data_IF_946546835663
#
_entry.id   IF_946546835663
#
_cell.length_a   1.000
_cell.length_b   1.000
_cell.length_c   1.000
_cell.angle_alpha   90.00
_cell.angle_beta   90.00
_cell.angle_gamma   90.00
#
_symmetry.space_group_name_H-M   'P 1'
#
loop_
_entity.id
_entity.type
_entity.pdbx_description
1 polymer ?
#
# COMPACT_ATOMS: atom_id res chain seq x y z
N UNK A 1 -7.56 30.77 4.58
CA UNK A 1 -6.63 29.23 4.41
C UNK A 1 -6.50 28.47 5.38
N UNK A 2 -6.24 27.08 5.13
CA UNK A 2 -6.05 26.02 5.78
C UNK A 2 -4.55 26.42 6.40
N UNK A 3 -4.24 26.01 7.55
CA UNK A 3 -2.54 25.67 7.76
C UNK A 3 -1.75 25.27 6.34
N UNK A 4 -2.14 24.29 5.77
CA UNK A 4 -1.63 23.68 4.86
C UNK A 4 -1.74 24.28 3.70
N UNK A 5 -2.96 24.89 2.87
CA UNK A 5 -2.84 26.06 2.27
C UNK A 5 -1.54 26.82 2.50
N UNK A 6 -1.53 27.53 3.35
CA UNK A 6 -0.71 28.50 3.92
C UNK A 6 1.12 28.01 3.50
N UNK A 7 1.40 26.97 4.09
CA UNK A 7 2.57 26.23 4.06
C UNK A 7 3.29 25.92 2.61
N UNK A 8 2.02 25.18 1.81
CA UNK A 8 2.14 25.59 0.31
C UNK A 8 2.37 26.53 -0.32
N UNK A 9 1.69 28.17 -0.21
CA UNK A 9 2.26 28.84 -0.77
C UNK A 9 3.17 29.47 -0.23
N UNK A 10 4.09 29.26 1.02
CA UNK A 10 4.88 29.83 1.58
C UNK A 10 6.01 28.72 0.87
N UNK A 11 6.09 27.60 0.84
CA UNK A 11 6.78 26.60 0.00
C UNK A 11 7.14 26.93 -1.83
N UNK A 12 6.24 27.37 -2.34
CA UNK A 12 6.12 28.36 -3.48
C UNK A 12 6.57 29.35 -3.60
N UNK A 13 6.70 30.50 -2.39
CA UNK A 13 7.42 31.75 -2.45
C UNK A 13 8.52 31.80 -2.36
N UNK A 14 9.31 30.32 -1.72
CA UNK A 14 10.90 30.43 -1.43
C UNK A 14 11.08 29.89 -2.74
N UNK A 15 10.16 29.16 -3.42
CA UNK A 15 11.04 28.92 -4.88
C UNK A 15 11.02 29.98 -5.97
N UNK A 16 9.94 30.61 -5.77
CA UNK A 16 9.86 32.05 -6.59
C UNK A 16 11.37 32.87 -5.69
N UNK A 17 11.47 32.68 -4.61
CA UNK A 17 12.62 33.86 -3.94
C UNK A 17 14.12 33.32 -4.73
N UNK A 18 14.41 31.75 -4.44
CA UNK A 18 15.25 31.33 -4.95
C UNK A 18 15.80 31.26 -6.55
N UNK A 19 14.59 31.73 -7.54
CA UNK A 19 14.72 31.67 -8.65
C UNK A 19 15.38 33.23 -9.50
N UNK A 20 14.71 34.22 -8.54
CA UNK A 20 14.68 35.90 -8.22
C UNK A 20 16.17 35.95 -8.82
N UNK A 21 16.16 37.25 -9.35
CA UNK A 21 17.16 38.15 -10.11
C UNK A 21 18.82 37.55 -9.13
N UNK A 22 18.49 38.34 -7.48
CA UNK A 22 18.96 38.13 -6.59
C UNK A 22 18.72 36.95 -5.66
N UNK A 23 18.24 35.82 -6.32
CA UNK A 23 18.50 34.33 -5.99
C UNK A 23 19.31 33.96 -5.83
N UNK A 24 19.39 32.48 -5.61
CA UNK A 24 20.48 31.53 -5.89
C UNK A 24 21.25 30.94 -7.10
N UNK A 25 22.15 31.24 -7.35
CA UNK A 25 22.62 30.73 -8.93
C UNK A 25 22.66 29.57 -8.97
N UNK A 26 22.82 28.66 -8.42
CA UNK A 26 22.31 26.93 -8.89
C UNK A 26 21.47 27.05 -9.01
N UNK A 27 19.86 27.12 -8.27
CA UNK A 27 18.51 27.29 -8.65
C UNK A 27 18.23 27.78 -10.35
N UNK A 28 18.72 29.40 -10.24
CA UNK A 28 18.62 29.79 -11.49
C UNK A 28 19.37 29.40 -12.61
N UNK A 29 20.04 28.41 -12.65
CA UNK A 29 20.79 27.61 -13.99
C UNK A 29 20.05 26.23 -13.90
N UNK A 30 19.06 26.02 -13.08
CA UNK A 30 18.32 24.69 -13.72
C UNK A 30 17.36 25.14 -14.14
N UNK A 31 17.00 23.68 -15.32
CA UNK A 31 15.68 24.22 -16.40
C UNK A 31 15.17 22.49 -16.38
N UNK A 32 14.34 21.63 -16.69
CA UNK A 32 13.35 20.69 -16.74
C UNK A 32 14.83 19.46 -17.15
N UNK A 33 15.77 19.61 -17.90
CA UNK A 33 16.63 18.57 -18.19
C UNK A 33 17.71 18.15 -17.08
N UNK A 34 17.98 19.58 -16.84
CA UNK A 34 19.17 19.20 -15.66
C UNK A 34 18.29 18.65 -14.58
N UNK A 35 16.92 19.02 -13.75
CA UNK A 35 16.30 18.45 -12.92
C UNK A 35 15.63 17.13 -13.29
N UNK A 36 15.83 16.12 -14.03
CA UNK A 36 15.27 14.60 -14.43
C UNK A 36 16.42 13.98 -13.60
N UNK A 37 17.59 13.73 -13.18
CA UNK A 37 18.03 13.01 -12.04
C UNK A 37 17.23 13.34 -10.96
N UNK A 38 17.32 14.95 -10.24
CA UNK A 38 17.07 14.85 -8.69
C UNK A 38 15.61 14.49 -8.52
N UNK A 39 14.35 14.79 -9.85
CA UNK A 39 13.12 14.38 -9.34
C UNK A 39 13.23 12.64 -9.43
N UNK A 40 14.30 11.86 -10.10
CA UNK A 40 13.99 10.41 -9.77
C UNK A 40 14.81 9.91 -8.58
N UNK A 41 15.53 10.89 -7.98
CA UNK A 41 16.83 10.23 -6.54
C UNK A 41 15.48 10.28 -5.98
N UNK A 42 14.88 11.51 -5.61
CA UNK A 42 13.67 11.87 -4.49
C UNK A 42 12.73 10.41 -4.94
N UNK A 43 12.22 10.41 -5.99
CA UNK A 43 11.42 9.37 -6.11
C UNK A 43 12.05 8.13 -5.23
N UNK A 44 13.41 7.26 -5.58
CA UNK A 44 13.97 6.56 -4.89
C UNK A 44 13.88 6.31 -3.58
N UNK A 45 14.96 7.88 -3.14
CA UNK A 45 14.52 7.86 -1.57
C UNK A 45 13.41 7.89 -0.67
N UNK A 46 11.97 8.20 -1.45
CA UNK A 46 11.22 8.21 -1.18
C UNK A 46 10.69 6.33 -1.04
N UNK A 47 10.53 5.88 -1.67
CA UNK A 47 10.81 4.27 -1.87
C UNK A 47 11.17 3.93 -0.48
N UNK A 48 12.54 3.99 -0.75
CA UNK A 48 13.50 3.09 0.33
C UNK A 48 13.09 3.85 1.66
N UNK A 49 12.29 4.99 2.11
CA UNK A 49 11.85 5.28 3.18
C UNK A 49 10.72 4.96 3.67
N UNK A 50 9.41 4.57 2.29
CA UNK A 50 8.69 3.48 2.87
C UNK A 50 8.78 2.68 3.05
N UNK A 51 9.69 1.84 2.73
CA UNK A 51 10.24 0.56 3.05
C UNK A 51 10.05 0.75 4.48
N UNK A 52 11.72 1.15 4.63
CA UNK A 52 11.82 1.30 6.10
C UNK A 52 11.00 1.89 7.00
N UNK A 53 9.84 2.11 6.68
CA UNK A 53 8.81 2.52 7.70
C UNK A 53 8.11 1.23 7.66
N UNK A 54 7.82 0.52 6.77
CA UNK A 54 7.12 -0.51 6.58
C UNK A 54 8.51 -1.77 7.74
N UNK A 55 9.06 -1.17 7.81
CA UNK A 55 10.22 -2.85 8.94
C UNK A 55 10.25 -1.74 10.30
N UNK A 56 9.18 -0.86 10.44
CA UNK A 56 9.62 0.36 11.91
C UNK A 56 10.35 1.53 11.78
N UNK A 57 10.91 1.42 10.93
CA UNK A 57 11.54 2.97 10.53
C UNK A 57 10.79 3.91 11.08
N UNK A 58 11.36 5.13 10.82
CA UNK A 58 10.54 6.82 11.00
C UNK A 58 9.85 7.34 10.36
N UNK A 59 8.70 7.47 10.51
CA UNK A 59 7.36 8.28 9.99
C UNK A 59 8.31 9.92 9.67
N UNK A 60 9.16 10.23 10.32
CA UNK A 60 9.22 11.35 10.21
C UNK A 60 10.50 11.63 8.99
N UNK A 61 11.08 10.37 8.35
CA UNK A 61 12.39 10.41 7.82
C UNK A 61 11.50 10.64 6.22
N UNK A 62 10.36 9.59 6.36
CA UNK A 62 9.39 9.50 5.26
C UNK A 62 8.63 10.93 4.56
N UNK A 63 8.30 11.73 6.07
CA UNK A 63 7.79 13.20 5.55
C UNK A 63 8.64 14.00 5.27
N UNK A 64 10.45 14.11 5.45
CA UNK A 64 11.35 14.51 5.03
C UNK A 64 11.50 14.24 3.56
N UNK A 65 11.77 13.34 3.23
CA UNK A 65 11.87 13.14 1.71
C UNK A 65 10.52 13.24 0.90
N UNK A 66 9.24 12.76 1.49
CA UNK A 66 7.60 13.25 0.55
C UNK A 66 7.98 14.92 0.31
N UNK A 67 8.74 15.63 1.25
CA UNK A 67 9.37 17.40 1.19
C UNK A 67 9.97 17.34 -0.17
N UNK A 68 11.02 16.58 -0.29
CA UNK A 68 12.34 16.86 -1.08
C UNK A 68 11.48 16.44 -2.74
N UNK A 69 10.73 15.73 -2.68
CA UNK A 69 9.85 14.96 -3.61
C UNK A 69 8.39 16.42 -3.62
N UNK A 70 8.13 16.88 -3.09
CA UNK A 70 7.09 18.25 -3.23
C UNK A 70 8.13 18.94 -3.78
N UNK A 71 9.12 19.57 -3.28
CA UNK A 71 10.13 20.49 -3.82
C UNK A 71 10.26 20.32 -4.82
N UNK A 72 10.92 19.17 -5.54
CA UNK A 72 10.68 18.93 -7.32
C UNK A 72 9.74 19.73 -7.75
N UNK A 73 8.41 19.14 -7.19
CA UNK A 73 7.22 19.09 -7.84
C UNK A 73 7.03 21.15 -8.30
N UNK A 74 7.49 22.04 -6.87
CA UNK A 74 6.95 23.17 -7.03
C UNK A 74 8.24 23.31 -8.13
N UNK A 75 9.45 23.11 -7.64
CA UNK A 75 10.37 23.90 -8.86
C UNK A 75 10.27 23.58 -10.13
N UNK A 76 9.44 22.54 -10.77
CA UNK A 76 9.19 22.21 -12.27
C UNK A 76 7.68 23.31 -12.34
N UNK A 77 6.78 23.28 -11.43
CA UNK A 77 5.75 24.16 -11.71
C UNK A 77 6.04 25.72 -11.67
N UNK A 78 7.22 26.26 -10.96
CA UNK A 78 8.14 27.34 -11.04
C UNK A 78 8.26 27.64 -12.78
N UNK A 79 9.03 26.36 -13.20
CA UNK A 79 9.81 26.71 -14.32
C UNK A 79 9.15 26.67 -15.32
N UNK A 80 7.68 26.24 -14.96
CA UNK A 80 6.47 26.66 -16.28
C UNK A 80 5.96 28.13 -16.19
N UNK A 81 5.83 28.44 -14.96
CA UNK A 81 5.19 30.06 -14.35
C UNK A 81 6.33 30.83 -15.48
N UNK A 82 7.42 30.49 -15.15
CA UNK A 82 8.57 31.51 -16.00
C UNK A 82 8.42 32.11 -17.64
N UNK A 83 7.73 30.94 -17.90
CA UNK A 83 7.54 30.70 -19.46
C UNK A 83 6.63 30.89 -19.65
N UNK A 84 5.15 31.09 -18.82
CA UNK A 84 3.79 31.90 -18.79
C UNK A 84 2.86 30.66 -19.24
N UNK A 85 3.62 29.15 -18.86
CA UNK A 85 2.55 27.80 -19.44
C UNK A 85 1.61 27.97 -18.30
N UNK A 86 1.87 27.02 -17.14
CA UNK A 86 1.01 27.02 -16.10
C UNK A 86 2.00 27.20 -14.39
N UNK A 87 1.29 27.31 -13.50
CA UNK A 87 1.23 27.64 -12.24
C UNK A 87 1.10 26.63 -11.11
N UNK A 88 2.18 26.51 -10.02
CA UNK A 88 1.20 25.66 -8.98
C UNK A 88 0.34 25.17 -8.65
N UNK A 89 -0.75 26.14 -8.74
CA UNK A 89 -2.00 26.75 -8.47
C UNK A 89 -3.08 25.57 -9.34
N UNK A 90 -2.64 26.03 -10.86
CA UNK A 90 -3.18 25.05 -12.10
C UNK A 90 -2.84 23.26 -11.98
N UNK A 91 -1.28 23.02 -11.26
CA UNK A 91 -1.13 21.62 -11.17
C UNK A 91 -1.96 21.05 -10.09
N UNK A 92 -2.28 21.56 -9.02
CA UNK A 92 -3.09 21.49 -7.91
C UNK A 92 -4.71 21.62 -8.80
N UNK A 93 -4.90 21.89 -9.44
CA UNK A 93 -6.49 22.11 -9.81
C UNK A 93 -6.50 21.14 -10.66
N UNK A 94 -5.17 20.76 -11.96
CA UNK A 94 -5.02 19.76 -13.13
C UNK A 94 -5.87 17.84 -12.16
N UNK A 95 -4.96 18.14 -10.75
CA UNK A 95 -5.24 16.82 -10.61
C UNK A 95 -6.55 16.75 -9.17
N UNK A 96 -7.00 17.73 -8.84
CA UNK A 96 -7.91 17.61 -7.65
C UNK A 96 -9.49 17.43 -8.89
N UNK A 97 -9.18 18.13 -10.13
CA UNK A 97 -10.20 17.99 -11.01
C UNK A 97 -10.64 16.41 -11.81
N UNK A 98 -9.16 16.00 -11.89
CA UNK A 98 -8.56 14.26 -12.44
C UNK A 98 -9.28 13.24 -11.34
N UNK A 99 -8.87 13.36 -10.25
CA UNK A 99 -9.41 12.76 -8.77
C UNK A 99 -11.05 12.80 -9.03
N UNK A 100 -11.42 13.90 -8.84
CA UNK A 100 -12.47 14.03 -8.23
C UNK A 100 -13.66 13.45 -10.00
N UNK A 101 -12.92 13.99 -10.98
CA UNK A 101 -14.21 13.15 -12.20
C UNK A 101 -14.19 11.78 -12.22
N UNK A 102 -12.71 11.07 -11.68
CA UNK A 102 -12.66 9.59 -11.99
C UNK A 102 -12.99 8.92 -10.55
N UNK A 103 -13.34 9.51 -9.74
CA UNK A 103 -14.33 9.25 -8.31
C UNK A 103 -15.70 9.39 -8.44
N UNK A 104 -16.86 8.86 -9.45
CA UNK A 104 -18.25 9.24 -9.44
C UNK A 104 -19.03 8.18 -8.23
N UNK A 105 -18.47 7.94 -8.04
CA UNK A 105 -18.54 6.61 -6.53
C UNK A 105 -18.50 7.81 -4.99
N UNK A 106 -17.61 8.59 -5.21
CA UNK A 106 -17.40 9.63 -3.99
C UNK A 106 -18.09 10.90 -3.89
N UNK A 107 -17.53 10.96 -5.05
CA UNK A 107 -17.94 12.91 -5.55
C UNK A 107 -19.66 13.06 -6.12
N UNK A 108 -20.00 11.94 -6.53
CA UNK A 108 -20.67 11.93 -7.41
C UNK A 108 -21.89 10.70 -6.96
N UNK A 109 -23.07 10.66 -7.49
CA UNK A 109 -24.16 9.75 -7.15
C UNK A 109 -24.46 8.26 -7.55
N UNK A 110 -23.22 7.92 -8.15
CA UNK A 110 -22.55 6.16 -8.98
C UNK A 110 -22.57 4.95 -7.59
N UNK A 111 -22.81 4.14 -7.26
CA UNK A 111 -22.68 3.43 -6.41
C UNK A 111 -21.78 2.38 -7.36
N UNK A 112 -20.90 1.50 -6.50
CA UNK A 112 -20.38 0.27 -6.72
C UNK A 112 -19.95 -0.55 -5.52
N UNK A 113 -19.76 -1.56 -6.40
CA UNK A 113 -20.31 -2.95 -5.29
C UNK A 113 -18.78 -3.29 -4.23
N UNK A 114 -17.56 -2.81 -4.76
CA UNK A 114 -16.21 -3.39 -4.59
C UNK A 114 -15.22 -2.55 -5.32
N UNK A 115 -14.12 -2.77 -4.83
CA UNK A 115 -12.87 -2.35 -5.73
C UNK A 115 -12.25 -2.77 -6.73
N UNK A 116 -13.06 -3.93 -7.34
CA UNK A 116 -12.97 -4.19 -8.62
C UNK A 116 -13.75 -3.65 -9.96
N UNK A 117 -14.98 -2.90 -9.15
CA UNK A 117 -15.64 -2.38 -10.24
C UNK A 117 -15.10 -0.85 -10.11
N UNK A 118 -14.21 -0.68 -9.02
CA UNK A 118 -13.84 0.72 -8.92
C UNK A 118 -12.65 0.26 -10.35
N UNK A 119 -11.58 -0.09 -10.24
CA UNK A 119 -10.43 -0.48 -11.49
C UNK A 119 -11.25 -0.31 -12.47
N UNK A 120 -12.36 -1.40 -12.49
CA UNK A 120 -12.99 -1.25 -14.60
C UNK A 120 -13.52 -0.11 -14.76
N UNK A 121 -14.47 0.76 -13.85
CA UNK A 121 -14.58 1.85 -13.94
C UNK A 121 -13.20 3.53 -14.78
N UNK A 122 -12.64 3.12 -13.29
CA UNK A 122 -11.58 4.08 -13.83
C UNK A 122 -10.89 3.67 -15.03
N UNK A 123 -10.54 2.55 -15.57
CA UNK A 123 -9.79 2.21 -16.64
C UNK A 123 -10.79 2.56 -17.75
N UNK A 124 -11.90 2.71 -17.50
CA UNK A 124 -12.99 2.91 -18.74
C UNK A 124 -12.77 4.24 -18.73
N UNK A 125 -12.98 5.45 -18.05
CA UNK A 125 -13.24 6.96 -17.87
C UNK A 125 -11.92 7.16 -18.12
N UNK A 126 -10.44 6.56 -17.73
CA UNK A 126 -9.56 7.14 -18.64
C UNK A 126 -9.41 7.00 -19.65
N UNK A 127 -9.61 6.01 -20.72
CA UNK A 127 -10.22 5.86 -21.87
C UNK A 127 -10.59 6.83 -22.89
N UNK A 128 -11.91 7.44 -22.45
CA UNK A 128 -12.76 7.77 -22.35
C UNK A 128 -12.81 9.54 -22.65
N UNK A 129 -11.80 9.98 -21.34
CA UNK A 129 -10.99 10.57 -21.62
C UNK A 129 -9.40 11.37 -22.55
N UNK A 130 -8.90 9.81 -22.63
CA UNK A 130 -7.85 9.73 -23.64
C UNK A 130 -8.25 10.05 -25.37
N UNK A 131 -9.34 9.20 -25.67
CA UNK A 131 -10.28 9.40 -26.76
C UNK A 131 -10.57 10.86 -26.90
N UNK A 132 -11.16 11.46 -25.63
CA UNK A 132 -11.77 12.99 -26.11
C UNK A 132 -10.46 14.10 -26.21
N UNK A 133 -9.21 13.49 -25.36
CA UNK A 133 -7.96 14.25 -25.29
C UNK A 133 -7.55 14.51 -26.84
N UNK A 134 -7.34 12.80 -27.66
CA UNK A 134 -6.27 13.02 -28.76
C UNK A 134 -7.31 12.65 -30.18
N UNK A 135 -8.40 12.41 -29.77
CA UNK A 135 -9.29 12.38 -31.03
C UNK A 135 -9.39 11.06 -31.34
N UNK A 136 -8.22 10.00 -30.92
CA UNK A 136 -7.75 8.76 -31.50
C UNK A 136 -8.37 7.92 -30.84
N UNK A 137 -8.90 6.44 -31.03
CA UNK A 137 -8.49 5.50 -30.09
C UNK A 137 -7.43 5.14 -30.29
N UNK A 138 -6.32 4.95 -28.91
CA UNK A 138 -5.02 4.83 -28.77
C UNK A 138 -4.85 3.05 -28.23
N UNK A 139 -3.58 2.56 -28.26
CA UNK A 139 -3.19 1.21 -28.27
C UNK A 139 -3.86 0.98 -26.25
N UNK A 140 -4.76 -0.18 -26.34
CA UNK A 140 -4.86 -0.40 -24.56
C UNK A 140 -3.48 -0.66 -23.63
N UNK A 141 -2.75 -0.68 -24.32
CA UNK A 141 -0.89 -0.76 -23.90
C UNK A 141 -0.97 0.80 -23.31
N UNK A 142 -1.39 1.56 -24.38
CA UNK A 142 -0.97 3.44 -23.91
C UNK A 142 -0.72 3.61 -22.50
N UNK A 143 -0.04 4.40 -22.22
CA UNK A 143 0.34 5.12 -20.66
C UNK A 143 0.84 4.42 -19.88
N UNK A 144 1.52 3.43 -19.96
CA UNK A 144 3.19 2.98 -19.46
C UNK A 144 4.24 4.03 -19.64
N UNK A 145 4.94 4.67 -19.12
CA UNK A 145 5.75 5.26 -19.20
C UNK A 145 7.04 4.80 -19.84
N UNK A 146 7.66 4.71 -20.90
CA UNK A 146 8.80 4.31 -21.45
C UNK A 146 9.82 4.54 -20.61
N UNK A 147 10.49 5.65 -19.92
CA UNK A 147 11.51 5.45 -18.81
C UNK A 147 10.92 4.66 -17.31
N UNK A 148 9.95 4.04 -16.84
CA UNK A 148 9.86 3.44 -15.79
C UNK A 148 10.68 1.94 -15.70
N UNK A 149 11.10 1.46 -15.12
CA UNK A 149 11.42 0.55 -14.92
C UNK A 149 11.26 -0.70 -15.11
N UNK A 150 12.18 -1.63 -16.13
CA UNK A 150 11.56 -2.30 -17.06
C UNK A 150 10.57 -3.38 -16.51
N UNK A 151 11.08 -4.46 -15.24
CA UNK A 151 9.97 -4.93 -14.84
C UNK A 151 8.92 -4.47 -14.37
N UNK A 152 8.97 -3.46 -13.82
CA UNK A 152 7.43 -2.81 -13.33
C UNK A 152 5.96 -2.35 -15.06
N UNK A 153 6.97 -1.82 -16.45
CA UNK A 153 6.75 -1.79 -17.79
C UNK A 153 5.65 -2.92 -18.11
N UNK A 154 6.94 -4.43 -17.37
CA UNK A 154 6.02 -5.31 -18.06
C UNK A 154 4.70 -6.07 -17.41
N UNK A 155 5.02 -5.72 -16.06
CA UNK A 155 3.86 -6.17 -14.89
C UNK A 155 2.74 -4.94 -14.99
N UNK A 156 2.67 -4.08 -15.83
CA UNK A 156 1.86 -2.80 -16.02
C UNK A 156 1.08 -2.65 -17.64
N UNK A 157 2.07 -3.54 -18.56
CA UNK A 157 1.81 -4.11 -19.75
C UNK A 157 0.96 -5.88 -19.55
N UNK A 158 1.06 -6.10 -19.14
CA UNK A 158 0.11 -7.56 -19.26
C UNK A 158 -0.84 -7.31 -18.06
N UNK A 159 -0.69 -6.38 -17.10
CA UNK A 159 -2.09 -5.68 -15.98
C UNK A 159 -3.09 -5.38 -17.57
N UNK A 160 -2.79 -4.26 -18.27
CA UNK A 160 -3.22 -3.57 -18.90
C UNK A 160 -4.02 -4.88 -20.21
N UNK A 161 -3.37 -5.89 -20.87
CA UNK A 161 -3.50 -6.63 -21.80
C UNK A 161 -4.83 -7.98 -21.19
N UNK A 162 -4.48 -8.55 -19.73
CA UNK A 162 -4.94 -8.89 -18.83
C UNK A 162 -7.03 -8.71 -18.67
N UNK A 163 -6.74 -7.09 -18.52
CA UNK A 163 -8.41 -6.59 -18.63
C UNK A 163 -9.28 -6.52 -19.54
N UNK A 164 -8.89 -6.84 -20.97
CA UNK A 164 -9.42 -6.95 -22.17
C UNK A 164 -9.62 -8.33 -22.61
N UNK A 165 -8.96 -9.66 -21.85
CA UNK A 165 -9.59 -11.05 -21.76
C UNK A 165 -8.01 -11.44 -22.37
N UNK A 166 -6.92 -10.82 -22.43
CA UNK A 166 -5.55 -11.56 -23.07
C UNK A 166 -4.80 -12.12 -21.71
N UNK A 167 -5.26 -13.15 -21.26
CA UNK A 167 -4.66 -13.60 -19.61
C UNK A 167 -4.44 -15.05 -19.61
N UNK A 168 -3.98 -15.35 -19.10
CA UNK A 168 -3.85 -16.90 -19.06
C UNK A 168 -5.16 -16.95 -17.86
N UNK A 169 -6.07 -18.47 -17.75
CA UNK A 169 -6.81 -18.78 -16.99
C UNK A 169 -6.23 -18.28 -15.08
N UNK A 170 -5.04 -18.86 -15.06
CA UNK A 170 -4.77 -18.83 -13.44
C UNK A 170 -3.27 -19.33 -13.37
N UNK A 171 -2.41 -19.76 -12.60
CA UNK A 171 -0.95 -19.12 -12.28
C UNK A 171 -0.50 -20.47 -12.84
N UNK A 172 -0.58 -21.55 -13.29
CA UNK A 172 -0.45 -22.58 -13.73
C UNK A 172 -0.17 -22.51 -14.91
N UNK A 173 -1.07 -21.82 -16.15
CA UNK A 173 -1.07 -21.13 -16.97
C UNK A 173 0.50 -20.52 -17.41
N UNK A 174 0.88 -19.50 -16.69
CA UNK A 174 1.97 -18.26 -16.40
C UNK A 174 3.04 -19.60 -16.00
N UNK A 175 3.06 -20.18 -15.23
CA UNK A 175 4.26 -20.88 -14.77
C UNK A 175 4.81 -21.72 -15.85
N UNK A 176 3.76 -22.75 -16.74
CA UNK A 176 4.07 -23.59 -17.69
C UNK A 176 4.81 -22.16 -18.81
N UNK A 177 4.28 -21.34 -19.40
CA UNK A 177 5.12 -20.74 -20.25
C UNK A 177 6.29 -20.29 -19.65
N UNK A 178 6.37 -19.48 -18.30
CA UNK A 178 7.78 -19.77 -17.60
C UNK A 178 8.90 -20.58 -17.76
N UNK A 179 8.92 -21.82 -17.78
CA UNK A 179 8.93 -23.32 -17.69
C UNK A 179 9.45 -23.40 -19.11
N UNK A 180 8.60 -22.80 -20.15
CA UNK A 180 8.80 -23.12 -22.20
C UNK A 180 10.25 -21.71 -22.25
N UNK A 181 9.72 -20.53 -21.57
CA UNK A 181 10.83 -19.51 -21.93
C UNK A 181 12.55 -20.20 -21.33
N UNK A 182 12.34 -20.80 -20.15
CA UNK A 182 13.34 -21.17 -19.73
C UNK A 182 14.00 -22.73 -20.44
N UNK A 183 13.23 -23.56 -21.29
CA UNK A 183 13.96 -24.61 -22.45
C UNK A 183 14.44 -23.84 -23.29
N UNK A 184 13.97 -22.48 -23.88
CA UNK A 184 13.99 -22.44 -25.29
C UNK A 184 15.74 -21.55 -24.76
N UNK A 185 15.81 -20.93 -23.80
CA UNK A 185 16.76 -20.02 -23.21
C UNK A 185 18.29 -21.15 -22.64
N UNK A 186 17.90 -22.26 -22.52
CA UNK A 186 18.94 -23.37 -22.69
C UNK A 186 19.27 -23.55 -23.60
N UNK A 187 18.30 -24.50 -25.37
CA UNK A 187 18.47 -24.52 -26.07
C UNK A 187 19.69 -23.40 -26.66
N UNK A 188 19.19 -21.73 -26.53
CA UNK A 188 20.02 -21.06 -26.82
C UNK A 188 21.57 -20.74 -26.15
N UNK A 189 21.41 -21.03 -25.05
CA UNK A 189 22.91 -21.55 -24.51
C UNK A 189 23.39 -22.66 -25.17
N UNK A 190 22.82 -23.59 -25.76
CA UNK A 190 24.10 -24.85 -25.98
C UNK A 190 24.48 -24.29 -27.36
N UNK A 191 23.24 -23.41 -28.49
CA UNK A 191 23.69 -23.30 -30.21
C UNK A 191 24.85 -22.51 -29.83
N UNK A 192 24.92 -21.48 -28.83
CA UNK A 192 25.94 -20.20 -28.63
C UNK A 192 25.48 -18.90 -29.13
N UNK A 193 24.35 -19.17 -29.96
CA UNK A 193 23.94 -17.82 -30.62
C UNK A 193 23.92 -16.64 -29.58
N UNK A 194 24.62 -15.93 -29.45
CA UNK A 194 24.18 -14.78 -28.52
C UNK A 194 23.07 -13.71 -28.70
N UNK A 195 22.42 -13.61 -29.84
CA UNK A 195 21.24 -12.98 -30.49
C UNK A 195 20.49 -13.67 -29.76
N UNK A 196 20.26 -15.29 -29.91
CA UNK A 196 19.28 -16.01 -29.32
C UNK A 196 18.91 -15.62 -28.14
N UNK A 197 20.30 -15.77 -27.29
CA UNK A 197 20.45 -15.99 -25.54
C UNK A 197 20.07 -14.53 -25.13
N UNK A 198 20.07 -14.02 -25.50
CA UNK A 198 19.31 -12.08 -25.14
C UNK A 198 18.37 -11.76 -25.47
N UNK A 199 17.12 -12.76 -26.75
CA UNK A 199 16.03 -12.67 -26.91
C UNK A 199 14.98 -13.70 -25.68
N UNK A 200 15.76 -14.78 -25.28
CA UNK A 200 15.26 -15.74 -24.37
C UNK A 200 15.46 -15.34 -23.04
N UNK A 201 16.74 -14.55 -22.67
CA UNK A 201 16.68 -13.75 -21.64
C UNK A 201 15.14 -12.79 -21.19
N UNK A 202 15.24 -12.29 -22.45
CA UNK A 202 14.49 -11.00 -21.99
C UNK A 202 12.89 -11.57 -21.84
N UNK A 203 12.53 -13.19 -22.49
CA UNK A 203 11.09 -13.67 -22.48
C UNK A 203 11.06 -14.24 -21.03
N UNK A 204 12.27 -14.63 -20.52
CA UNK A 204 12.08 -14.82 -18.99
C UNK A 204 12.06 -14.14 -17.57
N UNK A 205 12.61 -13.28 -18.70
CA UNK A 205 12.80 -12.08 -17.03
C UNK A 205 11.38 -11.26 -17.51
N UNK A 206 10.34 -11.06 -18.47
CA UNK A 206 9.04 -10.76 -18.72
C UNK A 206 8.05 -11.84 -18.64
N UNK A 207 7.96 -13.26 -18.47
CA UNK A 207 7.19 -14.16 -17.93
C UNK A 207 7.23 -14.19 -16.47
N UNK A 208 8.67 -13.90 -15.71
CA UNK A 208 8.74 -13.78 -14.25
C UNK A 208 7.69 -12.40 -13.84
N UNK A 209 8.13 -11.17 -14.87
CA UNK A 209 7.37 -10.64 -14.36
C UNK A 209 5.53 -10.57 -14.04
N UNK A 210 5.05 -11.20 -15.33
CA UNK A 210 3.83 -11.56 -15.43
C UNK A 210 3.34 -12.65 -14.73
N UNK A 211 4.38 -13.72 -14.19
CA UNK A 211 4.34 -14.21 -12.83
C UNK A 211 3.74 -13.59 -11.17
N UNK A 212 4.59 -12.42 -11.27
CA UNK A 212 4.46 -11.27 -10.32
C UNK A 212 2.74 -10.81 -9.69
N UNK A 213 2.99 -10.77 -11.15
CA UNK A 213 1.65 -10.34 -10.78
C UNK A 213 0.22 -11.38 -10.61
N UNK A 214 0.62 -12.40 -11.28
CA UNK A 214 -0.58 -13.04 -10.58
C UNK A 214 -0.25 -13.98 -8.67
N UNK A 215 0.60 -13.29 -8.52
CA UNK A 215 0.99 -13.90 -7.10
C UNK A 215 0.99 -12.85 -6.17
N UNK A 216 0.48 -11.74 -6.74
CA UNK A 216 0.24 -10.17 -6.24
C UNK A 216 1.37 -10.00 -5.48
N UNK A 217 2.57 -9.95 -6.22
CA UNK A 217 3.73 -9.55 -5.65
C UNK A 217 4.65 -8.74 -6.67
N UNK A 218 4.68 -7.23 -6.76
CA UNK A 218 5.14 -6.43 -7.73
C UNK A 218 6.61 -7.24 -8.07
N UNK A 219 6.95 -6.98 -9.29
CA UNK A 219 8.15 -7.97 -9.55
C UNK A 219 9.42 -6.55 -9.45
N UNK A 220 9.35 -5.22 -9.11
CA UNK A 220 10.17 -4.55 -9.55
C UNK A 220 10.14 -4.17 -7.80
N UNK A 221 9.30 -4.39 -6.94
CA UNK A 221 9.42 -3.94 -5.94
C UNK A 221 10.20 -5.40 -5.21
N UNK A 222 9.67 -6.84 -5.36
CA UNK A 222 10.45 -8.03 -5.00
C UNK A 222 11.97 -8.12 -5.32
N UNK A 223 12.24 -8.09 -6.70
CA UNK A 223 13.39 -7.37 -6.68
C UNK A 223 14.42 -6.49 -6.24
N UNK A 224 14.03 -5.48 -5.71
CA UNK A 224 14.74 -4.27 -5.17
C UNK A 224 14.86 -4.88 -3.89
N UNK A 225 14.21 -5.66 -3.39
CA UNK A 225 13.88 -6.10 -1.84
C UNK A 225 14.86 -7.46 -1.47
N UNK A 226 15.32 -8.10 -2.97
CA UNK A 226 16.33 -8.86 -2.84
C UNK A 226 17.90 -8.27 -3.21
N UNK A 227 17.97 -7.83 -3.79
CA UNK A 227 18.94 -6.92 -3.82
C UNK A 227 19.32 -6.13 -2.42
N UNK A 228 18.51 -5.28 -1.57
CA UNK A 228 18.99 -5.18 -0.40
C UNK A 228 19.04 -6.27 0.88
N UNK A 229 18.65 -7.15 0.65
CA UNK A 229 18.96 -8.17 1.65
C UNK A 229 20.10 -9.04 1.05
N UNK A 230 20.99 -9.14 -0.18
CA UNK A 230 22.13 -9.21 -0.66
C UNK A 230 22.84 -8.49 -0.30
N UNK A 231 23.04 -6.84 -0.35
CA UNK A 231 23.78 -6.16 0.03
C UNK A 231 23.74 -5.91 1.74
N UNK A 232 22.56 -6.29 2.26
CA UNK A 232 22.84 -6.42 3.34
C UNK A 232 24.07 -7.22 4.12
N UNK A 233 23.66 -8.69 3.39
CA UNK A 233 24.59 -9.92 3.69
C UNK A 233 26.22 -9.84 3.04
N UNK A 234 26.24 -9.29 2.00
CA UNK A 234 27.39 -8.72 1.38
C UNK A 234 27.69 -7.41 3.04
N UNK A 235 27.57 -6.68 3.19
CA UNK A 235 28.32 -6.06 4.13
C UNK A 235 28.30 -6.63 5.54
N UNK A 236 27.53 -7.74 5.52
CA UNK A 236 27.99 -8.32 7.11
C UNK A 236 29.12 -8.74 7.01
N UNK A 237 29.87 -9.96 5.79
CA UNK A 237 30.87 -10.63 5.40
C UNK A 237 32.05 -9.22 5.63
N UNK A 238 31.80 -7.94 4.73
CA UNK A 238 33.34 -7.21 4.92
C UNK A 238 33.26 -7.01 6.54
N UNK A 239 32.13 -6.54 7.12
CA UNK A 239 31.88 -6.54 8.50
C UNK A 239 33.11 -7.62 9.80
N UNK A 240 32.61 -8.49 9.16
CA UNK A 240 33.24 -9.65 9.56
C UNK A 240 34.70 -10.00 9.10
N UNK A 241 34.98 -10.21 8.03
CA UNK A 241 36.61 -10.09 7.81
C UNK A 241 37.40 -8.84 8.10
N UNK A 242 36.51 -7.90 8.29
CA UNK A 242 37.44 -6.71 8.91
C UNK A 242 38.30 -7.13 10.43
N UNK A 243 37.00 -7.63 10.70
CA UNK A 243 37.22 -7.99 12.47
C UNK A 243 38.36 -9.02 12.77
N UNK A 244 38.19 -10.00 11.23
CA UNK A 244 39.55 -11.37 11.67
C UNK A 244 40.18 -10.58 11.52
N UNK A 245 41.07 -9.35 10.54
CA UNK A 245 42.23 -8.57 9.91
C UNK A 245 42.19 -9.32 8.37
N UNK A 246 41.44 -9.98 8.05
CA UNK A 246 41.64 -10.73 6.55
C UNK A 246 40.97 -9.69 5.82
N UNK A 247 41.87 -9.31 4.27
CA UNK A 247 41.42 -8.12 3.45
C UNK A 247 40.35 -9.21 2.73
N UNK A 248 39.41 -8.12 2.10
CA UNK A 248 38.25 -9.24 1.09
C UNK A 248 38.74 -9.51 -0.30
N UNK A 249 39.91 -9.31 -0.94
CA UNK A 249 40.42 -10.21 -2.00
C UNK A 249 41.17 -11.28 -1.54
N UNK A 250 41.65 -11.94 -0.48
CA UNK A 250 42.20 -12.61 0.08
C UNK A 250 41.42 -13.78 0.93
N UNK A 251 40.17 -13.44 0.58
CA UNK A 251 39.04 -14.40 1.43
C UNK A 251 38.77 -15.27 0.62
N UNK A 252 38.81 -16.68 1.29
CA UNK A 252 38.42 -17.78 0.12
C UNK A 252 36.95 -17.70 0.04
N UNK A 253 36.05 -18.34 -1.34
CA UNK A 253 34.72 -18.34 -1.09
C UNK A 253 34.26 -19.48 0.07
N UNK A 254 34.63 -20.03 0.39
CA UNK A 254 34.16 -21.04 1.65
C UNK A 254 34.46 -19.78 2.80
N UNK A 255 35.36 -19.33 3.21
CA UNK A 255 35.47 -17.84 4.05
C UNK A 255 33.92 -17.21 4.32
N UNK A 256 33.69 -16.69 3.10
CA UNK A 256 32.58 -15.48 2.87
C UNK A 256 31.69 -16.95 2.71
N UNK A 257 31.11 -17.77 2.26
CA UNK A 257 30.04 -17.85 2.53
C UNK A 257 29.60 -18.51 3.94
N UNK A 258 30.42 -18.79 4.64
CA UNK A 258 30.04 -19.34 6.24
C UNK A 258 29.70 -18.14 7.11
N UNK A 259 30.23 -16.58 6.75
CA UNK A 259 29.65 -15.45 7.01
C UNK A 259 28.39 -14.97 6.41
N UNK A 260 28.19 -15.45 5.01
CA UNK A 260 27.10 -15.33 4.61
C UNK A 260 25.69 -15.91 5.27
N UNK A 261 25.98 -17.25 5.62
CA UNK A 261 25.17 -18.45 6.14
C UNK A 261 25.03 -17.73 7.47
N UNK A 262 25.65 -16.91 8.47
CA UNK A 262 25.62 -16.79 9.52
C UNK A 262 24.57 -15.50 9.03
N UNK A 263 24.74 -14.16 8.12
CA UNK A 263 23.71 -13.08 8.26
C UNK A 263 22.72 -14.40 7.81
N UNK A 264 22.48 -15.09 6.69
CA UNK A 264 21.02 -15.33 6.57
C UNK A 264 20.11 -16.37 8.10
N UNK A 265 21.21 -16.71 8.95
CA UNK A 265 20.57 -16.71 10.46
C UNK A 265 20.38 -15.96 10.96
N UNK A 266 21.27 -15.07 11.11
CA UNK A 266 20.90 -13.61 12.06
C UNK A 266 19.39 -13.36 11.52
N UNK A 267 19.18 -12.89 10.24
CA UNK A 267 17.85 -12.56 9.96
C UNK A 267 16.45 -13.05 10.05
N UNK A 268 17.02 -14.59 10.25
CA UNK A 268 15.68 -15.82 10.62
C UNK A 268 15.21 -15.81 12.05
N UNK A 269 17.08 -15.32 12.97
CA UNK A 269 16.64 -15.62 14.22
C UNK A 269 15.80 -13.53 14.90
N UNK A 270 16.09 -12.62 13.59
CA UNK A 270 15.40 -11.36 13.61
C UNK A 270 13.52 -11.91 13.52
N UNK A 271 12.79 -11.49 14.78
CA UNK A 271 11.57 -11.67 14.54
C UNK A 271 11.35 -11.09 13.59
N UNK A 272 10.26 -11.58 12.80
CA UNK A 272 9.34 -10.84 11.62
C UNK A 272 9.55 -9.65 12.14
N UNK A 273 9.77 -8.33 10.75
CA UNK A 273 9.46 -7.07 11.53
C UNK A 273 8.55 -7.01 12.03
N UNK A 274 8.21 -6.65 13.43
CA UNK A 274 7.07 -6.55 13.57
C UNK A 274 6.33 -5.59 13.24
N UNK A 275 4.80 -6.38 12.85
CA UNK A 275 3.77 -6.11 12.17
C UNK A 275 4.20 -4.32 12.73
N UNK A 276 4.08 -3.39 12.11
CA UNK A 276 4.11 -1.79 12.71
C UNK A 276 3.34 -2.22 14.07
N UNK A 277 4.02 -1.77 15.04
CA UNK A 277 3.05 -2.15 16.25
C UNK A 277 1.69 -1.37 16.18
N UNK A 278 0.87 -1.97 15.50
CA UNK A 278 0.01 -0.98 15.53
C UNK A 278 -0.41 -1.02 16.94
N UNK A 279 0.03 0.28 17.22
CA UNK A 279 -0.62 0.95 18.64
C UNK A 279 -1.62 0.25 18.71
N UNK A 280 -1.93 -0.43 19.76
CA UNK A 280 -2.68 -1.56 20.36
C UNK A 280 -3.95 -0.66 20.44
N UNK A 281 -4.76 -1.08 19.63
CA UNK A 281 -6.10 -0.43 19.17
C UNK A 281 -7.10 -0.46 20.38
N UNK A 282 -6.39 0.15 21.30
CA UNK A 282 -7.25 0.15 22.81
C UNK A 282 -8.31 0.82 23.01
N UNK A 283 -9.16 1.48 21.93
CA UNK A 283 -10.12 1.72 22.37
C UNK A 283 -10.94 1.80 20.70
N UNK A 284 -12.08 1.58 20.68
CA UNK A 284 -12.77 2.27 19.54
C UNK A 284 -14.34 2.81 20.56
N UNK A 285 -14.24 4.37 19.78
CA UNK A 285 -15.38 5.14 20.21
C UNK A 285 -16.57 5.16 18.99
N UNK A 286 -17.88 5.20 19.61
CA UNK A 286 -19.01 4.95 18.86
C UNK A 286 -19.95 5.79 18.96
N UNK A 287 -20.74 6.96 18.08
CA UNK A 287 -21.22 7.80 19.02
C UNK A 287 -22.96 7.27 18.16
N UNK A 288 -23.93 6.72 19.64
CA UNK A 288 -25.11 6.10 19.34
C UNK A 288 -26.44 7.02 19.75
N UNK A 289 -27.69 6.92 19.27
CA UNK A 289 -28.76 7.58 19.22
C UNK A 289 -28.97 7.56 20.76
N UNK A 290 -29.33 5.92 20.77
CA UNK A 290 -29.84 4.95 22.20
C UNK A 290 -28.75 4.67 22.97
N UNK A 291 -28.62 5.57 23.40
CA UNK A 291 -27.35 5.05 24.78
C UNK A 291 -27.61 4.44 26.09
N UNK A 292 -28.83 4.08 26.53
CA UNK A 292 -29.78 3.20 27.34
C UNK A 292 -29.78 1.87 27.00
N UNK A 293 -30.47 1.93 25.65
CA UNK A 293 -30.48 0.66 24.67
C UNK A 293 -29.44 -0.28 24.51
N UNK A 294 -28.29 0.61 24.10
CA UNK A 294 -26.84 0.46 23.86
C UNK A 294 -26.09 -0.71 25.64
N UNK A 295 -26.72 0.16 26.12
CA UNK A 295 -25.68 0.27 27.44
C UNK A 295 -26.30 -1.19 27.98
N UNK A 296 -27.77 -1.74 28.13
CA UNK A 296 -28.69 -2.67 28.56
C UNK A 296 -28.19 -3.64 27.58
N UNK A 297 -28.18 -3.39 26.58
CA UNK A 297 -27.21 -4.92 25.36
C UNK A 297 -25.81 -5.61 25.77
N UNK A 298 -24.87 -4.57 26.14
CA UNK A 298 -23.84 -4.77 25.94
C UNK A 298 -23.58 -5.37 27.37
N UNK A 299 -24.29 -4.60 28.68
CA UNK A 299 -24.47 -5.46 30.03
C UNK A 299 -24.80 -6.98 29.80
N UNK A 300 -25.23 -7.48 28.82
CA UNK A 300 -25.38 -8.61 29.26
C UNK A 300 -24.94 -9.40 28.28
N UNK A 301 -24.28 -9.03 27.42
CA UNK A 301 -23.13 -9.65 25.98
C UNK A 301 -22.24 -9.63 26.68
N UNK A 302 -21.09 -8.36 26.92
CA UNK A 302 -20.04 -8.27 27.30
C UNK A 302 -19.18 -9.23 28.28
N UNK A 303 -20.29 -9.76 29.56
CA UNK A 303 -19.63 -11.13 30.43
C UNK A 303 -19.57 -12.31 29.77
N UNK A 304 -20.10 -12.69 28.55
CA UNK A 304 -20.42 -13.78 27.85
C UNK A 304 -19.10 -13.93 26.78
N UNK A 305 -18.13 -12.82 26.31
CA UNK A 305 -17.18 -13.01 26.19
C UNK A 305 -16.20 -12.24 26.63
N UNK A 306 -15.66 -12.58 27.77
CA UNK A 306 -14.74 -12.34 28.70
C UNK A 306 -14.64 -10.92 28.84
N UNK A 307 -15.22 -9.57 28.89
CA UNK A 307 -15.16 -8.50 28.51
C UNK A 307 -15.95 -7.88 30.00
N UNK A 308 -15.88 -6.42 30.51
CA UNK A 308 -16.34 -6.25 31.51
C UNK A 308 -16.79 -4.41 31.26
N UNK A 309 -18.28 -4.26 32.10
CA UNK A 309 -18.53 -2.91 31.86
C UNK A 309 -17.38 -1.96 32.72
N UNK A 310 -16.68 -1.26 32.41
CA UNK A 310 -16.05 -0.03 32.63
C UNK A 310 -16.64 1.17 33.24
N UNK A 311 -16.08 1.90 34.56
CA UNK A 311 -16.12 2.94 35.20
C UNK A 311 -16.29 4.49 33.59
N UNK A 312 -17.31 4.93 33.39
CA UNK A 312 -17.39 6.10 32.41
C UNK A 312 -17.83 7.65 32.70
N UNK A 313 -17.70 8.30 31.97
CA UNK A 313 -18.57 9.57 32.36
C UNK A 313 -20.13 9.02 32.22
N UNK A 314 -21.33 9.82 32.78
CA UNK A 314 -22.46 9.62 33.26
C UNK A 314 -23.57 9.36 31.38
N UNK A 315 -22.60 9.93 30.62
CA UNK A 315 -23.06 10.15 29.00
C UNK A 315 -22.19 8.89 28.09
N UNK A 316 -21.06 8.33 28.76
CA UNK A 316 -20.73 7.49 28.42
C UNK A 316 -21.15 5.45 28.73
N UNK A 317 -21.08 4.71 28.37
CA UNK A 317 -21.03 3.32 28.18
C UNK A 317 -19.45 2.91 27.77
N UNK A 318 -18.52 2.02 28.65
CA UNK A 318 -17.90 1.49 27.64
C UNK A 318 -17.39 -0.19 28.35
N UNK A 319 -16.96 -0.78 27.41
CA UNK A 319 -16.89 -2.43 28.08
C UNK A 319 -15.38 -2.99 27.25
N UNK A 320 -14.54 -3.60 28.07
CA UNK A 320 -13.15 -4.05 27.61
C UNK A 320 -12.56 -5.39 27.93
N UNK A 321 -11.72 -5.90 27.81
CA UNK A 321 -11.21 -6.78 28.45
C UNK A 321 -9.66 -6.31 29.21
N UNK A 322 -9.21 -5.15 28.95
CA UNK A 322 -8.13 -4.77 29.38
C UNK A 322 -7.21 -4.48 28.58
N UNK A 323 -7.47 -5.21 27.11
CA UNK A 323 -6.65 -4.68 25.76
C UNK A 323 -7.38 -3.74 24.89
N UNK A 324 -8.83 -3.94 24.83
CA UNK A 324 -9.31 -3.65 23.63
C UNK A 324 -10.29 -2.80 24.86
N UNK A 325 -11.33 -1.44 24.44
CA UNK A 325 -12.13 -1.26 25.08
C UNK A 325 -13.31 -0.07 23.99
N UNK A 326 -14.25 -0.76 24.13
CA UNK A 326 -15.39 0.24 23.33
C UNK A 326 -15.86 1.33 24.29
N UNK A 327 -15.74 2.29 23.31
CA UNK A 327 -16.69 3.36 24.26
C UNK A 327 -18.09 3.75 23.24
N UNK A 328 -19.06 4.27 24.14
CA UNK A 328 -20.59 4.48 23.54
C UNK A 328 -21.11 5.63 23.89
N UNK A 329 -21.00 6.72 23.10
CA UNK A 329 -21.71 8.17 23.55
C UNK A 329 -22.82 8.47 23.30
N UNK A 330 -23.55 9.24 23.91
CA UNK A 330 -24.88 9.67 23.32
C UNK A 330 -24.47 10.92 22.15
N UNK A 331 -25.15 10.68 21.45
CA UNK A 331 -25.62 11.67 20.08
C UNK A 331 -26.48 11.27 18.73
N UNK A 332 -26.05 11.92 17.40
CA UNK A 332 -27.07 12.03 16.67
C UNK A 332 -25.68 11.10 15.81
N UNK A 333 -26.58 9.73 15.77
CA UNK A 333 -25.38 8.63 14.90
C UNK A 333 -25.56 8.92 13.01
N UNK A 334 -24.28 8.86 12.70
CA UNK A 334 -24.04 9.21 11.16
C UNK A 334 -24.26 8.06 10.28
N UNK A 335 -25.35 6.92 11.42
CA UNK A 335 -25.40 5.52 10.49
C UNK A 335 -24.40 4.78 9.91
N UNK A 336 -23.89 3.79 10.55
CA UNK A 336 -22.52 3.09 10.49
C UNK A 336 -22.95 1.84 9.75
N UNK A 337 -23.91 2.55 8.79
CA UNK A 337 -24.42 0.90 7.61
C UNK A 337 -23.38 0.42 6.90
N UNK A 338 -23.11 -0.95 7.57
CA UNK A 338 -22.14 -1.60 6.76
C UNK A 338 -20.69 -1.91 7.10
N UNK A 339 -20.49 -1.75 8.16
CA UNK A 339 -19.35 -2.14 9.06
C UNK A 339 -19.49 -3.19 9.95
N UNK A 340 -18.76 -4.62 9.80
CA UNK A 340 -18.60 -5.25 10.42
C UNK A 340 -17.56 -5.58 10.96
N UNK A 341 -17.58 -5.85 12.30
CA UNK A 341 -16.70 -6.18 13.36
C UNK A 341 -16.41 -7.27 14.03
N UNK A 342 -15.38 -8.14 13.80
CA UNK A 342 -14.95 -9.39 13.98
C UNK A 342 -14.14 -9.39 15.22
N UNK A 343 -14.45 -10.68 16.56
CA UNK A 343 -14.18 -10.79 18.18
C UNK A 343 -13.60 -12.31 17.55
N UNK A 344 -12.60 -12.47 17.77
CA UNK A 344 -12.07 -13.66 18.42
C UNK A 344 -12.80 -14.61 19.51
N UNK A 345 -13.02 -15.64 19.00
CA UNK A 345 -14.10 -16.43 20.53
C UNK A 345 -12.58 -17.66 20.99
N UNK A 346 -12.89 -18.03 22.12
CA UNK A 346 -11.38 -18.67 22.54
C UNK A 346 -11.92 -20.65 22.21
N UNK A 347 -13.28 -20.29 21.98
CA UNK A 347 -13.55 -21.91 21.61
C UNK A 347 -15.66 -21.89 20.93
N UNK A 348 -15.73 -23.12 20.08
CA UNK A 348 -16.95 -22.88 19.35
C UNK A 348 -17.90 -23.04 20.74
N UNK A 349 -17.43 -23.85 22.01
CA UNK A 349 -18.71 -23.45 23.39
C UNK A 349 -18.46 -21.73 23.26
N UNK A 350 -17.72 -21.19 23.44
CA UNK A 350 -18.55 -19.56 23.63
C UNK A 350 -19.10 -19.15 22.87
N UNK A 351 -18.73 -19.77 21.35
CA UNK A 351 -19.67 -19.16 20.04
C UNK A 351 -21.01 -19.90 20.43
N UNK A 352 -21.43 -21.01 21.20
CA UNK A 352 -22.57 -21.51 21.76
C UNK A 352 -23.15 -20.98 22.56
N UNK A 353 -22.34 -20.31 23.48
CA UNK A 353 -23.48 -19.95 24.91
C UNK A 353 -23.35 -18.06 24.68
N UNK A 354 -22.71 -17.87 23.27
CA UNK A 354 -23.35 -16.70 23.36
C UNK A 354 -24.41 -16.54 22.59
N UNK A 355 -24.43 -17.58 21.60
CA UNK A 355 -25.88 -17.83 20.73
C UNK A 355 -27.35 -17.78 21.82
N UNK A 356 -26.90 -18.69 22.52
CA UNK A 356 -27.93 -19.17 23.79
C UNK A 356 -28.20 -17.93 24.20
N UNK A 357 -27.67 -17.20 24.49
CA UNK A 357 -28.09 -15.56 25.49
C UNK A 357 -28.66 -14.62 24.65
N UNK A 358 -28.12 -14.38 23.88
CA UNK A 358 -28.50 -13.54 22.28
C UNK A 358 -30.21 -14.04 22.07
N UNK A 359 -30.26 -15.32 21.85
CA UNK A 359 -31.43 -15.81 21.44
C UNK A 359 -32.78 -15.65 22.88
N UNK A 360 -32.31 -15.76 23.87
CA UNK A 360 -33.07 -15.54 24.88
C UNK A 360 -33.16 -14.01 25.24
N UNK A 361 -32.27 -13.33 25.12
CA UNK A 361 -32.31 -12.00 25.93
C UNK A 361 -32.44 -10.90 24.46
N UNK A 362 -31.92 -11.34 23.64
CA UNK A 362 -32.53 -10.20 22.52
C UNK A 362 -32.83 -11.04 20.90
N UNK A 363 -34.11 -11.48 21.28
CA UNK A 363 -34.18 -12.09 20.23
C UNK A 363 -34.98 -11.24 18.68
N UNK A 364 -34.18 -11.75 17.71
CA UNK A 364 -33.82 -11.28 15.89
C UNK A 364 -33.01 -10.20 16.31
N UNK A 365 -31.70 -10.01 17.36
CA UNK A 365 -29.74 -9.65 16.90
C UNK A 365 -29.57 -10.68 16.51
N UNK A 366 -29.50 -11.75 15.91
CA UNK A 366 -28.52 -12.91 15.62
C UNK A 366 -28.92 -12.93 14.11
N UNK A 367 -28.14 -12.74 13.30
CA UNK A 367 -27.99 -12.44 12.00
C UNK A 367 -27.33 -13.77 11.14
N UNK A 368 -26.79 -14.51 11.48
CA UNK A 368 -26.86 -15.40 11.32
C UNK A 368 -25.67 -16.85 11.98
N UNK A 369 -26.04 -17.98 11.93
CA UNK A 369 -25.04 -18.45 13.13
C UNK A 369 -24.69 -19.70 12.34
N UNK A 370 -23.51 -20.26 12.22
CA UNK A 370 -22.80 -21.39 12.28
C UNK A 370 -21.69 -22.47 13.36
N UNK A 371 -21.22 -23.37 13.20
CA UNK A 371 -20.80 -24.44 14.32
C UNK A 371 -19.86 -23.09 15.63
N UNK A 372 -19.18 -22.68 14.17
CA UNK A 372 -18.21 -21.67 14.76
C UNK A 372 -17.97 -20.01 14.79
N UNK A 373 -19.43 -19.79 14.69
CA UNK A 373 -18.93 -18.21 14.45
C UNK A 373 -21.05 -18.07 14.68
N UNK A 374 -20.95 -17.09 14.66
CA UNK A 374 -22.32 -15.88 14.92
C UNK A 374 -21.78 -14.38 14.75
N UNK A 375 -23.02 -14.42 14.26
CA UNK A 375 -23.14 -12.61 13.68
C UNK A 375 -24.09 -12.15 14.36
N UNK A 376 -24.26 -10.80 15.10
CA UNK A 376 -25.18 -10.25 15.74
C UNK A 376 -25.27 -8.99 15.05
N UNK A 377 -26.18 -8.19 15.54
CA UNK A 377 -26.48 -6.69 15.48
C UNK A 377 -26.99 -5.76 16.73
N UNK A 378 -26.41 -4.91 17.14
CA UNK A 378 -26.48 -4.15 18.39
C UNK A 378 -27.48 -3.35 18.00
N UNK A 379 -28.20 -2.77 19.21
CA UNK A 379 -29.56 -1.73 19.19
C UNK A 379 -29.12 -0.16 18.14
N UNK A 380 -27.48 -0.32 17.87
CA UNK A 380 -27.24 0.89 16.65
C UNK A 380 -27.30 0.35 15.38
N UNK A 381 -27.70 -0.73 15.55
CA UNK A 381 -27.42 -1.88 14.29
C UNK A 381 -26.22 -1.98 13.23
N UNK A 382 -25.02 -2.06 14.64
CA UNK A 382 -23.42 -2.38 14.22
C UNK A 382 -23.61 -3.84 14.16
N UNK A 383 -23.00 -4.31 13.29
CA UNK A 383 -23.01 -6.17 12.42
C UNK A 383 -21.84 -6.31 13.38
N UNK A 384 -21.59 -7.63 14.72
CA UNK A 384 -20.60 -8.00 14.84
C UNK A 384 -20.74 -9.41 14.55
N UNK A 385 -19.80 -9.99 14.06
CA UNK A 385 -19.18 -11.21 14.13
C UNK A 385 -17.97 -12.21 15.44
N UNK A 386 -18.24 -12.72 15.98
CA UNK A 386 -17.51 -13.65 17.00
C UNK A 386 -17.37 -15.25 16.71
N UNK A 387 -16.00 -15.07 16.60
CA UNK A 387 -15.81 -16.67 15.82
C UNK A 387 -14.28 -17.18 16.41
N UNK A 388 -14.56 -18.85 16.55
CA UNK A 388 -14.05 -19.48 17.45
C UNK A 388 -12.74 -20.04 16.43
#
# INVERSE_FOLDING_TARGET
MSATGAELERLVGIMERLRAENGCPWDREQDLRSLRPYLVEETFEVLDEMDRVAYGGSWRSLCEELGDLLFQIVFHAQLAAEKGEFTMADVCRAISDKITSRHPHVFGERQVKDSEEVLFNWAKLKAEEKKRKTGREGSVLDGVPTAAPALLRAERLTEKASRIGFDWPDVAGVRAKLYEELGELDEAIASKDRDAIEHEFGDVLFSLANLGRFLRSPPEDALRMAIRRFTTRFQHIEAALKTEGVALGEATLDHMERHWQAAKAAEKALPPPASLPRAPLTSLRFTVAELPAQRAFWNSVAPLIGWQAERGAPDEASYGDGALRLVFTAGVSSGASGVALSLGAPSSRAVERLRAALDSSHPGSVQGAEPHQIRFRDPSGLLWEYTA
#
